data_IF_910468644282
#
_entry.id   IF_910468644282
#
_cell.length_a   1.000
_cell.length_b   1.000
_cell.length_c   1.000
_cell.angle_alpha   90.00
_cell.angle_beta   90.00
_cell.angle_gamma   90.00
#
_symmetry.space_group_name_H-M   'P 1'
#
loop_
_entity.id
_entity.type
_entity.pdbx_description
1 polymer ?
#
# COMPACT_ATOMS: atom_id res chain seq x y z
N UNK A 1 7.07 58.22 6.06
CA UNK A 1 6.10 57.14 4.79
C UNK A 1 7.14 56.19 4.85
N UNK A 2 8.28 55.23 5.83
CA UNK A 2 9.28 53.81 5.28
C UNK A 2 8.63 53.02 4.70
N UNK A 3 9.22 52.33 3.85
CA UNK A 3 8.69 51.18 3.39
C UNK A 3 9.39 49.92 3.92
N UNK A 4 8.12 48.80 4.25
CA UNK A 4 8.81 47.48 5.19
C UNK A 4 9.35 46.89 3.96
N UNK A 5 10.75 46.59 4.65
CA UNK A 5 11.63 46.09 3.46
C UNK A 5 11.62 44.40 3.87
N UNK A 6 10.38 44.16 3.00
CA UNK A 6 10.25 42.54 2.85
C UNK A 6 11.53 41.93 2.00
N UNK A 7 12.70 41.51 2.49
CA UNK A 7 13.93 40.45 2.79
C UNK A 7 13.87 39.09 3.75
N UNK A 8 13.10 38.66 3.39
CA UNK A 8 13.26 37.28 4.47
C UNK A 8 13.36 36.58 3.33
N UNK A 9 14.47 36.24 3.38
CA UNK A 9 15.18 34.59 1.97
C UNK A 9 14.40 33.76 2.60
N UNK A 10 13.18 33.73 1.43
CA UNK A 10 12.51 31.96 1.90
C UNK A 10 13.14 30.70 1.07
N UNK A 11 14.82 31.09 0.56
CA UNK A 11 15.65 29.85 0.46
C UNK A 11 16.29 29.06 1.10
N UNK A 12 16.91 29.88 2.76
CA UNK A 12 17.98 29.56 3.26
C UNK A 12 17.08 28.59 4.69
N UNK A 13 17.67 27.33 4.81
CA UNK A 13 17.36 26.36 5.81
C UNK A 13 17.77 27.18 7.32
N UNK A 14 16.85 27.55 8.33
CA UNK A 14 17.01 28.22 9.01
C UNK A 14 17.43 26.59 10.70
N UNK A 15 18.06 27.58 11.23
CA UNK A 15 19.03 26.73 12.37
C UNK A 15 17.92 26.36 13.36
N UNK A 16 18.38 25.59 14.40
CA UNK A 16 16.83 25.11 15.17
C UNK A 16 16.59 26.06 16.27
N UNK A 17 17.00 27.18 16.05
CA UNK A 17 16.57 27.81 17.12
C UNK A 17 15.67 29.47 16.27
N UNK A 18 16.44 29.58 15.40
CA UNK A 18 15.31 30.41 14.58
C UNK A 18 14.10 29.82 13.91
N UNK A 19 14.28 28.34 14.30
CA UNK A 19 12.81 28.26 13.82
C UNK A 19 11.83 28.69 14.68
N UNK A 20 12.02 27.99 15.88
CA UNK A 20 11.54 28.89 17.34
C UNK A 20 10.59 30.50 17.34
N UNK A 21 12.15 31.36 16.62
CA UNK A 21 11.30 32.65 16.10
C UNK A 21 10.20 33.09 15.54
N UNK A 22 9.76 32.04 14.71
CA UNK A 22 8.54 32.14 13.83
C UNK A 22 7.33 32.38 14.60
N UNK A 23 6.39 33.19 14.04
CA UNK A 23 5.06 32.88 14.48
C UNK A 23 4.17 31.59 13.54
N UNK A 24 3.41 31.31 14.63
CA UNK A 24 2.72 30.15 14.07
C UNK A 24 2.17 29.64 12.78
N UNK A 25 1.32 31.30 11.92
CA UNK A 25 1.17 30.91 10.48
C UNK A 25 2.25 30.81 9.78
N UNK A 26 3.86 31.61 10.05
CA UNK A 26 4.75 31.58 9.26
C UNK A 26 5.87 29.76 9.48
N UNK A 27 5.79 29.31 10.81
CA UNK A 27 5.77 28.40 10.79
C UNK A 27 5.13 27.12 9.97
N UNK A 28 4.19 27.36 10.31
CA UNK A 28 3.11 26.43 9.68
C UNK A 28 3.10 26.13 7.51
N UNK A 29 3.51 27.58 7.03
CA UNK A 29 4.12 27.69 5.75
C UNK A 29 5.48 26.86 5.51
N UNK A 30 6.29 27.12 6.74
CA UNK A 30 7.85 26.57 6.21
C UNK A 30 7.75 25.07 6.68
N UNK A 31 7.15 24.62 7.33
CA UNK A 31 6.69 22.68 7.76
C UNK A 31 6.05 22.35 6.06
N UNK A 32 5.24 23.01 6.16
CA UNK A 32 4.41 22.69 4.80
C UNK A 32 5.38 22.62 3.26
N UNK A 33 5.76 24.13 3.15
CA UNK A 33 6.80 24.37 1.51
C UNK A 33 7.82 23.08 1.23
N UNK A 34 8.58 22.62 2.31
CA UNK A 34 10.04 21.75 1.98
C UNK A 34 9.74 20.79 3.08
N UNK A 35 10.35 19.71 2.64
CA UNK A 35 10.36 18.26 3.72
C UNK A 35 11.74 18.64 4.40
N UNK A 36 12.50 19.40 3.88
CA UNK A 36 13.59 19.50 4.40
C UNK A 36 13.84 20.81 6.19
N UNK A 37 13.07 21.46 5.38
CA UNK A 37 12.18 22.80 6.52
C UNK A 37 11.48 21.61 7.97
N UNK A 38 10.75 20.41 7.20
CA UNK A 38 10.05 19.63 8.19
C UNK A 38 10.94 18.99 8.98
N UNK A 39 11.93 18.21 8.18
CA UNK A 39 12.92 17.71 8.88
C UNK A 39 13.63 18.51 10.24
N UNK A 40 13.96 20.20 9.54
CA UNK A 40 14.63 20.73 10.89
C UNK A 40 13.65 21.36 11.61
N UNK A 41 12.63 21.32 11.64
CA UNK A 41 11.65 21.67 12.44
C UNK A 41 11.27 20.48 13.72
N UNK A 42 11.52 19.59 13.26
CA UNK A 42 11.48 18.17 13.96
C UNK A 42 12.47 17.50 14.56
N UNK A 43 13.16 18.29 14.59
CA UNK A 43 14.72 18.19 15.10
C UNK A 43 14.49 19.04 16.23
N UNK A 44 13.98 20.54 16.03
CA UNK A 44 13.78 21.64 16.93
C UNK A 44 13.06 21.20 17.85
N UNK A 45 12.03 20.32 17.76
CA UNK A 45 10.83 20.17 18.42
C UNK A 45 11.65 19.01 19.57
N UNK A 46 12.34 18.31 19.13
CA UNK A 46 12.92 17.31 19.62
C UNK A 46 14.10 17.18 20.54
N UNK A 47 14.94 18.57 20.58
CA UNK A 47 16.02 19.41 21.31
C UNK A 47 14.64 20.32 22.47
N UNK A 48 13.51 20.54 22.07
CA UNK A 48 12.48 21.26 23.21
C UNK A 48 12.94 22.80 23.01
N UNK A 49 13.26 23.36 21.35
CA UNK A 49 13.35 24.29 21.06
C UNK A 49 11.47 25.53 20.81
N UNK A 50 11.00 24.58 20.41
CA UNK A 50 9.58 25.24 19.59
C UNK A 50 8.57 25.51 21.26
N UNK A 51 8.06 26.96 20.82
CA UNK A 51 6.69 26.69 21.69
C UNK A 51 6.00 25.95 21.97
N UNK A 52 5.15 26.08 23.01
CA UNK A 52 3.67 25.15 23.22
C UNK A 52 3.24 24.89 21.86
N UNK A 53 3.05 26.35 21.15
CA UNK A 53 1.88 26.28 20.30
C UNK A 53 2.04 25.59 18.64
N UNK A 54 3.50 25.83 18.71
CA UNK A 54 4.19 25.07 17.19
C UNK A 54 5.10 23.78 17.62
N UNK A 55 4.57 23.44 19.11
CA UNK A 55 4.71 21.73 19.18
C UNK A 55 3.25 21.25 19.10
N UNK A 56 2.60 21.81 19.48
CA UNK A 56 1.16 21.33 19.35
C UNK A 56 0.23 21.19 17.61
N UNK A 57 0.87 22.27 16.87
CA UNK A 57 0.94 22.54 15.79
C UNK A 57 1.72 21.17 14.96
N UNK A 58 2.53 20.71 15.44
CA UNK A 58 3.44 19.94 14.62
C UNK A 58 3.17 18.59 14.89
N UNK A 59 2.16 18.46 16.36
CA UNK A 59 1.67 16.82 16.53
C UNK A 59 -0.05 16.91 16.28
N UNK A 60 -0.16 17.85 15.75
CA UNK A 60 -1.92 17.43 14.75
C UNK A 60 -1.94 16.04 14.42
N UNK A 61 -3.14 15.85 14.90
CA UNK A 61 -3.13 14.23 14.08
C UNK A 61 -3.01 13.72 12.66
N UNK A 62 -3.78 15.14 11.69
CA UNK A 62 -2.93 14.85 10.21
C UNK A 62 -1.53 15.18 9.60
N UNK A 63 -0.64 15.99 10.61
CA UNK A 63 0.84 15.52 10.47
C UNK A 63 1.49 14.81 11.06
N UNK A 64 1.06 13.40 11.88
CA UNK A 64 1.59 13.11 12.74
C UNK A 64 2.17 11.79 11.74
N UNK A 65 2.24 11.39 10.30
CA UNK A 65 2.33 10.78 9.85
C UNK A 65 3.70 11.61 8.62
N UNK A 66 3.49 12.40 8.93
CA UNK A 66 4.92 13.66 8.23
C UNK A 66 5.81 14.39 9.60
N UNK A 67 5.74 13.50 10.55
CA UNK A 67 6.42 14.24 11.59
C UNK A 67 6.99 12.87 11.92
N UNK A 68 6.59 11.57 11.60
CA UNK A 68 7.33 10.77 11.96
C UNK A 68 8.41 9.84 10.72
N UNK A 69 7.79 10.30 9.41
CA UNK A 69 8.58 10.34 8.37
C UNK A 69 10.09 11.47 8.49
N UNK A 70 9.80 12.53 8.52
CA UNK A 70 10.94 13.93 9.08
C UNK A 70 11.64 13.48 10.33
N UNK A 71 11.19 12.66 11.00
CA UNK A 71 12.20 12.12 12.89
C UNK A 71 12.84 10.70 11.97
N UNK A 72 12.55 10.25 11.39
CA UNK A 72 12.99 8.99 10.79
C UNK A 72 13.92 9.56 10.08
N UNK A 73 14.00 10.07 8.90
CA UNK A 73 15.28 10.42 8.19
C UNK A 73 16.13 11.64 9.75
N UNK A 74 15.78 12.18 10.31
CA UNK A 74 16.57 13.00 11.04
C UNK A 74 17.48 12.01 11.75
N UNK A 75 16.78 11.23 12.51
CA UNK A 75 17.48 10.21 13.28
C UNK A 75 18.44 9.18 12.17
N UNK A 76 18.59 8.71 11.19
CA UNK A 76 19.55 7.90 10.52
C UNK A 76 20.64 9.50 9.95
N UNK A 77 20.21 10.64 9.68
CA UNK A 77 20.99 11.53 9.14
C UNK A 77 21.95 12.45 10.31
N UNK A 78 21.52 12.04 11.90
CA UNK A 78 22.29 12.29 12.44
C UNK A 78 22.91 10.87 13.14
N UNK A 79 22.36 9.59 12.57
CA UNK A 79 23.90 8.38 12.80
C UNK A 79 24.38 8.31 12.18
N UNK A 80 24.61 8.29 11.25
CA UNK A 80 25.85 8.75 10.59
C UNK A 80 26.52 10.20 10.25
N UNK A 81 26.52 11.24 10.62
CA UNK A 81 26.60 12.46 11.43
C UNK A 81 27.30 12.07 12.53
N UNK A 82 26.54 11.45 13.55
CA UNK A 82 27.73 10.89 14.85
C UNK A 82 29.25 9.87 14.21
N UNK A 83 28.96 8.70 13.76
CA UNK A 83 29.80 8.03 13.42
C UNK A 83 30.68 8.73 11.95
N UNK A 84 30.58 9.99 11.76
CA UNK A 84 31.39 10.23 10.79
C UNK A 84 32.70 11.45 12.03
N UNK A 85 31.54 12.16 12.46
CA UNK A 85 31.90 13.15 13.49
C UNK A 85 33.48 12.18 14.91
N UNK A 86 32.88 10.65 14.95
CA UNK A 86 33.71 10.01 15.87
C UNK A 86 34.65 9.68 14.61
N UNK A 87 34.57 8.92 13.82
CA UNK A 87 36.15 8.87 12.91
C UNK A 87 36.80 10.05 12.59
N UNK A 88 35.99 11.18 12.52
CA UNK A 88 37.44 12.65 12.52
C UNK A 88 37.53 13.04 13.83
N UNK A 89 37.19 12.41 14.82
CA UNK A 89 37.76 12.39 16.38
C UNK A 89 37.15 13.94 16.79
N UNK A 90 35.85 14.28 16.36
CA UNK A 90 35.83 15.97 15.78
C UNK A 90 34.46 16.06 17.39
N UNK A 91 35.07 17.07 18.64
CA UNK A 91 34.68 17.44 19.87
C UNK A 91 32.90 17.54 19.73
N UNK A 92 32.45 17.53 18.77
CA UNK A 92 30.69 17.47 18.78
C UNK A 92 30.23 16.57 18.67
N UNK A 93 30.79 15.33 18.54
CA UNK A 93 30.54 14.02 18.37
C UNK A 93 29.36 14.05 20.03
N UNK A 94 29.73 14.07 20.81
CA UNK A 94 28.91 14.29 22.19
C UNK A 94 28.10 14.97 21.88
N UNK A 95 27.61 15.85 21.77
CA UNK A 95 26.42 17.11 21.52
C UNK A 95 25.77 16.19 20.12
N UNK A 96 25.94 16.09 18.79
CA UNK A 96 25.23 15.23 18.17
C UNK A 96 24.63 13.93 19.05
N UNK A 97 25.54 13.15 19.20
CA UNK A 97 24.62 11.87 20.18
C UNK A 97 24.11 12.10 21.18
N UNK A 98 23.87 13.24 21.56
CA UNK A 98 22.51 13.76 22.58
C UNK A 98 21.35 14.30 21.99
N UNK A 99 21.36 14.94 20.75
CA UNK A 99 20.72 15.11 19.84
C UNK A 99 19.64 14.11 19.45
N UNK A 100 20.34 13.40 18.63
CA UNK A 100 20.23 11.69 18.05
C UNK A 100 19.43 10.92 19.31
N UNK A 101 19.97 11.41 20.38
CA UNK A 101 19.01 10.01 21.53
C UNK A 101 17.63 11.20 21.58
N UNK A 102 17.40 12.37 21.83
CA UNK A 102 16.13 13.08 21.72
C UNK A 102 15.56 12.92 20.52
N UNK A 103 16.02 12.96 19.06
CA UNK A 103 15.31 12.35 18.19
C UNK A 103 14.46 11.15 18.18
N UNK A 104 15.55 10.19 18.62
CA UNK A 104 14.93 8.87 18.89
C UNK A 104 13.51 8.61 19.78
N UNK A 105 13.85 9.25 21.07
CA UNK A 105 12.89 9.41 22.21
C UNK A 105 11.81 10.29 21.29
N UNK A 106 11.49 10.88 20.47
CA UNK A 106 10.51 11.83 19.70
C UNK A 106 9.28 11.13 19.11
N UNK A 107 10.92 10.18 18.10
CA UNK A 107 10.32 9.24 17.23
C UNK A 107 9.36 8.19 17.94
N UNK A 108 9.75 7.61 18.96
CA UNK A 108 8.90 6.61 19.50
C UNK A 108 8.05 6.95 20.16
N UNK A 109 7.70 8.11 20.44
CA UNK A 109 6.43 8.87 21.42
C UNK A 109 5.13 9.35 20.10
N UNK A 110 6.05 9.53 19.11
CA UNK A 110 5.25 9.79 17.51
C UNK A 110 4.42 8.39 17.76
N UNK A 111 5.56 7.03 17.20
CA UNK A 111 5.03 5.83 16.80
C UNK A 111 3.78 5.40 17.81
N UNK A 112 3.98 6.00 19.20
CA UNK A 112 2.65 5.29 19.98
C UNK A 112 1.69 6.29 19.68
N UNK A 113 1.54 7.56 19.56
CA UNK A 113 0.61 8.47 19.21
C UNK A 113 -0.15 7.86 17.76
N UNK A 114 0.69 7.41 16.96
CA UNK A 114 -0.24 7.01 15.32
C UNK A 114 -1.00 5.42 16.33
N UNK A 115 0.34 4.89 16.67
CA UNK A 115 -0.75 3.84 16.99
C UNK A 115 -1.96 3.33 17.88
N UNK A 116 -2.09 4.33 18.57
CA UNK A 116 -3.23 4.66 19.53
C UNK A 116 -4.19 5.56 18.47
N UNK A 117 -4.15 6.51 17.51
CA UNK A 117 -4.93 6.95 16.85
C UNK A 117 -5.22 5.66 15.82
N UNK A 118 -4.18 4.84 15.07
CA UNK A 118 -5.38 3.49 14.61
C UNK A 118 -5.67 2.41 15.29
N UNK A 119 -5.64 2.62 16.48
CA UNK A 119 -6.91 1.69 16.85
C UNK A 119 -8.25 2.18 17.23
N UNK A 120 -8.07 3.42 18.03
CA UNK A 120 -9.78 4.43 17.84
C UNK A 120 -10.16 4.23 16.58
N UNK A 121 -9.50 4.39 15.09
CA UNK A 121 -10.14 4.59 14.45
C UNK A 121 -11.00 3.00 14.28
N UNK A 122 -9.70 1.92 14.21
CA UNK A 122 -10.50 0.60 14.30
C UNK A 122 -11.42 0.26 14.79
N UNK A 123 -11.53 0.83 16.31
CA UNK A 123 -12.96 0.67 17.32
C UNK A 123 -14.16 1.46 16.39
N UNK A 124 -13.80 2.60 15.73
CA UNK A 124 -15.27 3.41 15.56
C UNK A 124 -15.21 2.29 13.95
N UNK A 125 -14.94 1.71 13.11
CA UNK A 125 -15.17 1.17 11.88
C UNK A 125 -15.66 -0.17 12.44
N UNK A 126 -15.00 -0.71 14.01
CA UNK A 126 -15.79 -1.95 14.10
C UNK A 126 -17.33 -1.40 14.60
N UNK A 127 -18.29 -0.31 15.26
CA UNK A 127 -19.00 -0.02 16.06
C UNK A 127 -19.85 0.56 14.91
N UNK A 128 -19.69 1.37 13.72
CA UNK A 128 -20.26 1.02 12.52
C UNK A 128 -21.06 0.08 11.78
N UNK A 129 -21.00 -0.86 12.50
CA UNK A 129 -21.85 -2.35 11.47
C UNK A 129 -21.13 -3.33 11.24
N UNK A 130 -20.29 -4.05 12.16
CA UNK A 130 -20.07 -5.17 12.21
C UNK A 130 -20.91 -6.40 11.25
N UNK A 131 -20.53 -6.73 10.11
CA UNK A 131 -21.54 -7.81 9.32
C UNK A 131 -22.29 -8.90 9.82
N UNK A 132 -23.50 -8.74 10.35
CA UNK A 132 -24.39 -9.38 10.98
C UNK A 132 -24.65 -10.76 10.00
N UNK A 133 -23.75 -11.40 10.30
CA UNK A 133 -23.20 -13.03 9.35
C UNK A 133 -24.38 -13.71 8.92
N UNK A 134 -25.57 -13.32 7.96
CA UNK A 134 -26.58 -13.66 7.05
C UNK A 134 -26.06 -14.90 6.40
N UNK A 135 -26.42 -16.17 7.14
CA UNK A 135 -26.17 -17.66 6.89
C UNK A 135 -26.07 -17.31 5.35
N UNK A 136 -27.08 -17.46 4.55
CA UNK A 136 -27.79 -17.27 3.06
C UNK A 136 -26.80 -16.46 2.97
N UNK A 137 -25.91 -15.18 3.05
CA UNK A 137 -25.35 -14.64 2.02
C UNK A 137 -23.72 -15.38 2.48
N UNK A 138 -23.15 -16.05 3.33
CA UNK A 138 -22.31 -17.31 3.71
C UNK A 138 -22.05 -18.29 2.62
N UNK A 139 -23.58 -18.69 2.79
CA UNK A 139 -23.77 -20.43 1.80
C UNK A 139 -23.05 -20.02 0.77
N UNK A 140 -23.78 -18.96 0.16
CA UNK A 140 -23.99 -18.38 -1.22
C UNK A 140 -22.66 -17.76 -1.33
N UNK A 141 -21.79 -17.31 -0.68
CA UNK A 141 -20.58 -16.68 -1.08
C UNK A 141 -19.45 -18.32 -0.70
N UNK A 142 -19.45 -19.15 -0.03
CA UNK A 142 -19.11 -20.06 -0.37
C UNK A 142 -19.21 -21.06 -1.48
N UNK A 143 -20.48 -20.82 -1.84
CA UNK A 143 -20.93 -21.93 -3.17
C UNK A 143 -19.92 -21.13 -4.69
N UNK A 144 -19.64 -19.86 -4.22
CA UNK A 144 -18.45 -19.24 -5.52
C UNK A 144 -17.56 -20.04 -5.40
N UNK A 145 -16.93 -20.33 -4.05
CA UNK A 145 -15.68 -21.31 -3.97
C UNK A 145 -15.73 -22.48 -4.20
N UNK A 146 -17.15 -23.23 -3.94
CA UNK A 146 -17.07 -24.45 -4.49
C UNK A 146 -16.70 -24.76 -5.61
N UNK A 147 -16.96 -24.04 -6.64
CA UNK A 147 -17.64 -23.90 -8.79
C UNK A 147 -17.05 -23.28 -8.98
N UNK A 148 -15.74 -22.35 -8.46
CA UNK A 148 -15.29 -21.32 -9.17
C UNK A 148 -15.28 -21.16 -10.63
N UNK A 149 -14.86 -22.25 -11.48
CA UNK A 149 -14.99 -21.79 -13.06
C UNK A 149 -16.43 -21.72 -13.69
N UNK A 150 -17.65 -22.19 -12.74
CA UNK A 150 -18.91 -22.03 -12.81
C UNK A 150 -19.39 -20.58 -12.77
N UNK A 151 -18.93 -19.96 -11.38
CA UNK A 151 -18.91 -18.73 -10.83
C UNK A 151 -18.52 -17.83 -12.15
N UNK A 152 -17.28 -17.97 -12.60
CA UNK A 152 -16.46 -16.77 -13.23
C UNK A 152 -17.58 -16.70 -14.55
N UNK A 153 -17.31 -17.77 -14.70
CA UNK A 153 -18.50 -17.67 -16.67
C UNK A 153 -19.92 -17.31 -15.84
N UNK A 154 -20.64 -17.27 -14.72
CA UNK A 154 -21.83 -16.63 -14.69
C UNK A 154 -21.30 -14.94 -14.41
N UNK A 155 -20.36 -14.52 -13.93
CA UNK A 155 -20.08 -13.08 -13.17
C UNK A 155 -19.43 -12.61 -14.61
N UNK A 156 -18.82 -13.35 -15.79
CA UNK A 156 -18.77 -12.61 -17.00
C UNK A 156 -19.89 -12.55 -17.82
N UNK A 157 -20.81 -13.38 -17.37
CA UNK A 157 -22.27 -13.17 -18.01
C UNK A 157 -22.98 -11.85 -17.31
N UNK A 158 -23.33 -11.71 -15.94
CA UNK A 158 -23.53 -10.74 -15.29
C UNK A 158 -23.02 -9.18 -15.35
N UNK A 159 -21.50 -8.97 -15.51
CA UNK A 159 -21.22 -8.28 -15.58
C UNK A 159 -21.30 -7.81 -17.15
N UNK A 160 -21.00 -8.02 -18.07
CA UNK A 160 -21.87 -7.87 -19.18
C UNK A 160 -23.03 -7.53 -19.66
N UNK A 161 -24.18 -8.22 -19.02
CA UNK A 161 -25.34 -7.61 -18.91
C UNK A 161 -25.44 -6.31 -18.21
N UNK A 162 -24.80 -5.96 -16.89
CA UNK A 162 -24.58 -4.81 -16.60
C UNK A 162 -24.13 -4.03 -17.34
N UNK A 163 -23.61 -4.00 -18.41
CA UNK A 163 -22.64 -2.83 -19.41
C UNK A 163 -20.92 -3.01 -18.19
N UNK A 164 -20.58 -3.64 -17.81
CA UNK A 164 -19.61 -3.66 -16.91
C UNK A 164 -18.06 -4.51 -17.33
N UNK A 165 -16.99 -3.56 -17.71
CA UNK A 165 -15.82 -4.37 -18.26
C UNK A 165 -15.66 -5.48 -17.76
N UNK A 166 -15.50 -6.42 -18.31
CA UNK A 166 -14.87 -7.94 -17.93
C UNK A 166 -13.22 -7.65 -17.37
N UNK A 167 -13.42 -6.99 -16.54
CA UNK A 167 -12.05 -6.78 -15.31
C UNK A 167 -11.85 -7.93 -14.43
N UNK A 168 -10.48 -8.75 -14.73
CA UNK A 168 -9.94 -9.90 -13.00
C UNK A 168 -10.17 -8.71 -12.15
N UNK A 169 -10.22 -9.36 -11.08
CA UNK A 169 -10.44 -8.76 -9.97
C UNK A 169 -8.84 -8.22 -9.43
N UNK A 170 -8.35 -7.35 -8.68
CA UNK A 170 -7.15 -6.74 -8.10
C UNK A 170 -6.51 -7.95 -7.11
N UNK A 171 -5.52 -8.06 -7.63
CA UNK A 171 -4.93 -9.35 -6.90
C UNK A 171 -4.03 -9.00 -5.75
N UNK A 172 -3.68 -7.33 -5.97
CA UNK A 172 -3.02 -7.09 -5.10
C UNK A 172 -3.26 -5.52 -4.64
N UNK A 173 -2.83 -4.62 -4.22
CA UNK A 173 -3.24 -3.63 -3.87
C UNK A 173 -2.70 -2.41 -4.87
N UNK A 174 -1.60 -2.86 -5.75
CA UNK A 174 -1.27 -2.24 -6.88
C UNK A 174 -2.40 -2.22 -7.92
N UNK A 175 -2.57 -3.56 -8.18
CA UNK A 175 -3.99 -3.72 -8.91
C UNK A 175 -5.04 -2.91 -8.82
N UNK A 176 -5.36 -2.65 -7.65
CA UNK A 176 -6.69 -1.82 -6.92
C UNK A 176 -6.80 -0.85 -7.38
N UNK A 177 -5.00 0.11 -6.85
CA UNK A 177 -5.09 1.41 -6.94
C UNK A 177 -4.89 1.76 -8.90
N UNK A 178 -4.37 0.76 -9.26
CA UNK A 178 -3.87 0.77 -11.26
C UNK A 178 -5.69 1.17 -11.23
N UNK A 179 -6.37 0.17 -11.29
CA UNK A 179 -8.03 0.43 -11.58
C UNK A 179 -8.92 1.28 -11.14
N UNK A 180 -8.40 1.69 -9.64
CA UNK A 180 -8.75 3.00 -9.27
C UNK A 180 -8.51 4.12 -10.02
N UNK A 181 -7.50 4.31 -9.97
CA UNK A 181 -7.11 5.52 -11.10
C UNK A 181 -7.87 5.24 -12.40
N UNK A 182 -8.04 4.34 -13.38
CA UNK A 182 -8.90 3.71 -14.32
C UNK A 182 -9.84 4.40 -14.34
N UNK A 183 -10.46 4.33 -12.95
CA UNK A 183 -12.15 4.21 -13.00
C UNK A 183 -12.28 5.72 -12.23
N UNK A 184 -11.36 6.39 -12.63
CA UNK A 184 -11.29 7.79 -12.13
C UNK A 184 -11.50 8.47 -10.63
N UNK A 185 -11.11 6.77 -9.67
CA UNK A 185 -11.23 7.55 -8.29
C UNK A 185 -10.29 8.37 -7.98
N UNK A 186 -9.00 8.31 -8.13
CA UNK A 186 -7.67 8.72 -8.14
C UNK A 186 -7.15 10.13 -9.23
N UNK A 187 -7.81 11.08 -8.53
CA UNK A 187 -6.93 12.75 -9.00
C UNK A 187 -5.88 12.78 -9.77
N UNK A 188 -5.42 12.45 -10.71
CA UNK A 188 -3.84 11.44 -10.55
C UNK A 188 -3.88 12.49 -12.39
N UNK A 189 -3.38 13.50 -12.74
CA UNK A 189 -3.32 13.01 -14.15
C UNK A 189 -2.51 12.56 -15.13
N UNK A 190 -2.51 11.99 -16.17
CA UNK A 190 -1.49 11.13 -16.69
C UNK A 190 -0.56 12.48 -17.54
N UNK A 191 0.62 13.00 -17.03
CA UNK A 191 1.40 14.05 -17.58
C UNK A 191 2.44 13.60 -18.33
N UNK A 192 3.03 14.42 -19.53
CA UNK A 192 3.98 13.92 -20.37
C UNK A 192 5.52 13.09 -19.40
N UNK A 193 5.59 13.92 -18.35
CA UNK A 193 6.52 13.49 -17.43
C UNK A 193 6.64 12.54 -16.83
N UNK A 194 5.41 11.68 -16.55
CA UNK A 194 4.76 10.57 -16.11
C UNK A 194 4.85 9.21 -17.10
N UNK A 195 4.63 9.84 -18.40
CA UNK A 195 4.51 9.23 -19.79
C UNK A 195 6.41 8.64 -19.99
N UNK A 196 7.32 9.89 -19.96
CA UNK A 196 8.25 9.45 -20.05
C UNK A 196 9.40 8.28 -18.81
N UNK A 197 8.38 8.37 -18.02
CA UNK A 197 8.54 7.77 -16.75
C UNK A 197 8.42 6.17 -16.54
N UNK A 198 7.04 5.88 -17.06
CA UNK A 198 6.49 4.75 -17.90
C UNK A 198 7.21 4.49 -19.16
N UNK A 199 7.55 4.86 -19.58
CA UNK A 199 8.37 4.30 -20.87
C UNK A 199 10.23 4.00 -20.51
N UNK A 200 10.31 4.30 -19.18
CA UNK A 200 11.96 3.88 -19.38
C UNK A 200 12.39 2.54 -18.58
N UNK A 201 13.39 2.01 -19.39
CA UNK A 201 13.41 0.51 -19.18
C UNK A 201 14.04 0.11 -17.63
N UNK A 202 14.22 -0.51 -16.73
CA UNK A 202 14.14 -0.88 -15.59
C UNK A 202 15.63 0.26 -14.86
N UNK A 203 16.85 -0.80 -15.15
CA UNK A 203 17.83 0.51 -15.27
C UNK A 203 17.59 1.75 -15.09
N UNK A 204 16.56 2.45 -16.06
CA UNK A 204 16.81 4.15 -16.43
C UNK A 204 15.61 4.60 -15.41
N UNK A 205 14.59 3.21 -14.76
CA UNK A 205 14.01 3.96 -13.63
C UNK A 205 14.37 3.79 -12.76
N UNK A 206 15.31 2.89 -12.03
CA UNK A 206 15.77 2.82 -10.84
C UNK A 206 16.83 4.15 -10.96
N UNK A 207 17.78 4.35 -11.64
CA UNK A 207 18.47 5.81 -11.58
C UNK A 207 17.76 7.08 -11.57
N UNK A 208 16.25 7.29 -11.92
CA UNK A 208 15.55 8.00 -11.37
C UNK A 208 14.91 7.69 -10.02
N UNK A 209 14.85 6.92 -9.95
CA UNK A 209 14.58 6.34 -8.11
C UNK A 209 15.69 7.06 -7.08
N UNK A 210 16.92 6.57 -7.62
CA UNK A 210 18.14 6.69 -6.71
C UNK A 210 17.82 8.36 -7.03
N UNK A 211 17.84 9.01 -8.16
CA UNK A 211 18.08 10.18 -8.25
C UNK A 211 17.35 10.81 -6.81
N UNK A 212 15.81 10.99 -7.29
CA UNK A 212 14.63 11.01 -6.18
C UNK A 212 15.08 10.69 -4.85
N UNK A 213 15.71 9.91 -4.43
CA UNK A 213 16.01 9.43 -3.11
C UNK A 213 17.44 10.40 -2.79
N UNK A 214 18.32 10.75 -3.35
CA UNK A 214 19.27 11.41 -3.32
C UNK A 214 19.17 13.09 -2.77
N UNK A 215 17.58 13.66 -3.48
CA UNK A 215 17.74 14.84 -3.66
C UNK A 215 16.26 15.19 -2.97
N UNK A 216 16.54 15.39 -1.92
CA UNK A 216 15.11 15.43 -0.64
C UNK A 216 14.39 16.94 -1.49
N UNK A 217 14.79 18.21 -2.05
CA UNK A 217 14.61 19.44 -1.90
C UNK A 217 14.09 19.32 -3.36
N UNK A 218 14.57 18.88 -4.37
CA UNK A 218 14.18 18.68 -5.73
C UNK A 218 13.34 17.06 -5.53
N UNK A 219 12.01 16.97 -5.20
CA UNK A 219 11.67 15.40 -5.01
C UNK A 219 10.98 15.48 -6.55
N UNK A 220 10.88 14.06 -7.30
CA UNK A 220 10.32 14.00 -8.64
C UNK A 220 8.96 13.36 -7.90
N UNK A 221 7.53 14.20 -8.37
CA UNK A 221 6.61 14.41 -7.91
C UNK A 221 5.74 12.98 -8.61
N UNK A 222 6.38 12.80 -9.86
CA UNK A 222 5.77 12.21 -10.80
C UNK A 222 5.95 10.52 -10.16
N UNK A 223 7.07 10.37 -9.71
CA UNK A 223 7.30 8.67 -9.13
C UNK A 223 5.76 8.36 -7.90
N UNK A 224 5.49 9.12 -7.92
CA UNK A 224 4.35 9.51 -6.81
C UNK A 224 2.84 8.99 -7.23
N UNK A 225 2.63 8.86 -8.48
CA UNK A 225 1.49 8.67 -9.37
C UNK A 225 0.84 7.18 -9.16
N UNK A 226 -0.24 6.66 -9.43
CA UNK A 226 -0.88 5.25 -9.12
C UNK A 226 -0.29 4.17 -10.27
N UNK A 227 0.27 4.59 -11.39
CA UNK A 227 0.53 3.86 -12.27
C UNK A 227 2.19 3.63 -12.09
N UNK A 228 2.74 4.15 -11.37
CA UNK A 228 4.64 3.81 -10.75
C UNK A 228 4.15 3.18 -9.46
N UNK A 229 3.23 3.38 -9.09
CA UNK A 229 3.52 2.77 -7.49
C UNK A 229 4.37 1.77 -7.80
N UNK A 230 4.02 0.66 -8.42
CA UNK A 230 4.79 -1.12 -8.10
C UNK A 230 6.15 -0.82 -8.31
N UNK A 231 6.47 -0.01 -10.08
CA UNK A 231 7.67 -0.35 -9.62
C UNK A 231 8.92 0.61 -9.14
N UNK A 232 8.18 1.85 -8.31
CA UNK A 232 8.55 2.29 -7.43
C UNK A 232 9.47 1.46 -6.28
N UNK A 233 8.15 1.21 -5.83
CA UNK A 233 8.55 -0.29 -5.02
C UNK A 233 9.74 -1.18 -5.31
N UNK A 234 9.80 -1.49 -6.16
CA UNK A 234 10.65 -2.71 -6.65
C UNK A 234 12.33 -1.71 -7.15
N UNK A 235 12.08 -0.74 -7.24
CA UNK A 235 12.98 -0.12 -7.51
C UNK A 235 14.19 0.36 -6.04
N UNK A 236 13.00 1.02 -5.58
CA UNK A 236 13.82 1.11 -3.69
C UNK A 236 14.23 -0.30 -2.94
N UNK A 237 13.51 -1.20 -3.23
CA UNK A 237 13.94 -2.29 -3.32
C UNK A 237 15.51 -2.81 -3.73
N UNK A 238 15.34 -2.73 -4.51
CA UNK A 238 16.76 -3.37 -5.27
C UNK A 238 17.62 -1.73 -5.21
N UNK A 239 17.63 -0.79 -4.82
CA UNK A 239 18.33 0.09 -4.28
C UNK A 239 18.90 -0.14 -2.94
N UNK A 240 18.11 -0.83 -2.16
CA UNK A 240 18.40 -1.26 -0.56
C UNK A 240 19.24 -2.36 -0.74
N UNK A 241 18.88 -3.29 -1.84
CA UNK A 241 19.62 -4.64 -1.75
C UNK A 241 21.03 -4.26 -2.35
N UNK A 242 21.23 -3.13 -3.20
CA UNK A 242 22.50 -2.97 -3.76
C UNK A 242 23.39 -1.88 -2.18
N UNK A 243 22.53 -1.34 -1.66
CA UNK A 243 23.30 -0.38 -1.43
C UNK A 243 23.67 -0.54 0.28
N UNK A 244 23.00 -1.67 0.91
CA UNK A 244 22.91 -2.40 2.11
C UNK A 244 24.57 -2.78 2.29
N UNK A 245 25.48 -3.24 1.55
CA UNK A 245 26.57 -4.12 1.87
C UNK A 245 27.65 -3.00 1.60
N UNK A 246 27.46 -2.02 1.19
CA UNK A 246 28.16 -0.45 0.89
C UNK A 246 28.41 -0.37 2.05
N UNK A 247 26.82 0.17 2.65
CA UNK A 247 26.94 1.03 3.93
C UNK A 247 27.15 0.29 4.97
N UNK A 248 27.41 -1.14 4.98
CA UNK A 248 28.00 -1.85 5.96
C UNK A 248 26.65 -2.40 7.27
N UNK A 249 25.72 -2.04 6.41
CA UNK A 249 24.12 -1.95 7.61
C UNK A 249 24.07 -3.30 8.06
N UNK A 250 23.18 -3.52 9.35
CA UNK A 250 23.00 -5.02 10.00
C UNK A 250 22.07 -5.36 9.43
N UNK A 251 20.97 -4.72 8.51
CA UNK A 251 20.13 -5.60 7.48
C UNK A 251 19.26 -4.14 6.67
N UNK A 252 18.46 -4.54 5.72
CA UNK A 252 17.90 -3.67 4.79
C UNK A 252 17.06 -2.95 5.48
N UNK A 253 16.81 -2.57 7.12
CA UNK A 253 15.63 -2.19 7.18
C UNK A 253 16.63 -1.04 8.84
N UNK A 254 17.68 -1.61 8.93
CA UNK A 254 18.26 -1.04 10.03
C UNK A 254 20.06 -0.73 9.91
N UNK A 255 20.73 0.08 10.34
CA UNK A 255 21.85 0.65 9.87
C UNK A 255 23.08 -0.31 10.63
N UNK A 256 22.57 -0.31 11.85
CA UNK A 256 23.06 -0.48 13.09
C UNK A 256 24.63 -0.29 13.37
N UNK A 257 25.49 -0.91 14.20
CA UNK A 257 26.26 -0.19 15.16
C UNK A 257 27.09 -0.04 13.71
N UNK A 258 28.30 0.59 13.54
CA UNK A 258 29.33 1.15 12.12
C UNK A 258 30.27 0.07 12.90
N UNK A 259 30.66 -1.03 12.11
CA UNK A 259 31.72 -2.05 12.26
C UNK A 259 33.40 -1.28 12.59
N UNK A 260 34.13 -2.12 13.86
CA UNK A 260 35.12 -1.00 13.89
C UNK A 260 36.08 -0.83 13.26
N UNK A 261 36.46 -2.17 11.88
CA UNK A 261 37.09 -1.71 10.71
C UNK A 261 36.92 -0.63 10.29
N UNK A 262 35.80 -0.01 10.26
CA UNK A 262 35.61 1.37 9.33
C UNK A 262 36.32 2.44 9.15
N UNK A 263 37.05 2.41 10.96
CA UNK A 263 37.84 3.45 11.83
C UNK A 263 38.88 3.47 11.16
N UNK A 264 40.00 2.21 10.89
CA UNK A 264 41.02 2.22 9.80
C UNK A 264 41.24 1.92 8.91
N UNK A 265 40.00 2.39 8.19
CA UNK A 265 39.79 2.30 6.89
C UNK A 265 40.71 4.12 6.04
N UNK A 266 41.08 3.74 5.16
CA UNK A 266 41.86 5.11 4.54
C UNK A 266 40.68 6.13 4.34
N UNK A 267 40.61 7.42 4.23
CA UNK A 267 39.70 8.21 4.07
C UNK A 267 38.75 8.36 3.27
N UNK A 268 39.31 7.92 1.47
CA UNK A 268 38.59 7.76 0.47
C UNK A 268 36.84 6.94 0.74
N UNK A 269 37.83 5.42 1.29
CA UNK A 269 36.75 4.38 1.39
C UNK A 269 36.01 4.33 2.63
N UNK A 270 35.89 5.10 4.11
CA UNK A 270 35.38 5.65 4.87
C UNK A 270 34.44 6.26 4.60
N UNK A 271 34.64 7.43 3.78
CA UNK A 271 33.93 8.14 3.37
C UNK A 271 32.62 7.86 2.00
N UNK A 272 33.40 7.12 1.36
CA UNK A 272 32.03 6.11 0.18
C UNK A 272 31.28 5.31 1.31
N UNK A 273 31.66 4.88 2.71
CA UNK A 273 30.89 3.66 3.30
C UNK A 273 29.46 4.93 4.17
N UNK A 274 30.09 5.85 4.94
CA UNK A 274 29.54 7.00 4.95
C UNK A 274 28.39 7.57 4.17
N UNK A 275 28.59 7.81 2.86
CA UNK A 275 27.84 8.04 1.67
C UNK A 275 26.68 7.03 1.00
N UNK A 276 27.42 5.92 1.70
CA UNK A 276 26.26 4.97 1.18
C UNK A 276 25.54 4.44 2.33
N UNK A 277 25.88 4.82 3.74
CA UNK A 277 24.84 4.96 4.90
C UNK A 277 23.94 5.85 4.70
N UNK A 278 24.13 7.05 4.74
CA UNK A 278 23.21 8.40 4.56
C UNK A 278 22.44 8.20 3.28
N UNK A 279 23.00 7.48 1.75
CA UNK A 279 22.01 7.06 0.64
C UNK A 279 20.87 6.21 1.02
N UNK A 280 21.04 5.17 2.28
CA UNK A 280 20.32 4.13 2.62
C UNK A 280 19.30 4.95 3.29
N UNK A 281 19.34 5.22 4.37
CA UNK A 281 18.93 6.11 4.84
C UNK A 281 17.67 7.27 4.19
N UNK A 282 17.99 7.89 3.34
CA UNK A 282 16.87 8.32 2.43
C UNK A 282 16.33 7.52 1.47
N UNK A 283 16.89 6.51 1.22
CA UNK A 283 15.86 5.03 0.36
C UNK A 283 14.62 4.54 1.03
N UNK A 284 15.21 4.56 2.76
CA UNK A 284 14.20 3.99 3.49
C UNK A 284 12.92 5.26 4.14
N UNK A 285 13.55 6.77 4.29
CA UNK A 285 12.39 7.66 3.94
C UNK A 285 11.34 7.10 2.37
N UNK A 286 12.13 7.05 1.63
CA UNK A 286 11.08 7.02 0.30
C UNK A 286 10.28 5.57 0.23
N UNK A 287 10.60 4.88 0.99
CA UNK A 287 9.75 4.02 0.87
C UNK A 287 9.07 3.59 2.46
N UNK A 288 8.66 4.72 3.37
CA UNK A 288 8.16 4.69 4.55
C UNK A 288 6.75 6.04 3.58
N UNK A 289 7.63 7.01 2.49
CA UNK A 289 6.85 7.83 2.11
C UNK A 289 5.68 6.96 0.74
N UNK A 290 6.37 6.26 0.04
CA UNK A 290 5.59 5.23 -0.49
C UNK A 290 4.98 4.19 0.19
N UNK A 291 5.27 3.90 1.04
CA UNK A 291 3.74 2.66 1.84
C UNK A 291 2.83 3.38 2.11
N UNK A 292 2.86 5.10 3.08
CA UNK A 292 2.13 5.92 3.06
C UNK A 292 0.89 6.31 2.18
N UNK A 293 1.45 6.68 0.96
CA UNK A 293 1.11 7.02 -0.18
C UNK A 293 0.03 5.82 -0.49
N UNK A 294 0.57 4.74 -0.72
CA UNK A 294 0.07 3.12 -1.42
C UNK A 294 -1.66 2.85 -0.58
N UNK A 295 -1.43 3.09 0.83
CA UNK A 295 -2.18 3.23 1.61
C UNK A 295 -3.32 4.14 1.41
N UNK A 296 -2.85 5.53 1.40
CA UNK A 296 -4.02 6.57 0.92
C UNK A 296 -4.60 6.14 -0.14
N UNK A 297 -3.82 5.74 -1.19
CA UNK A 297 -4.48 5.58 -2.60
C UNK A 297 -5.33 4.09 -2.62
N UNK A 298 -4.84 3.04 -1.66
CA UNK A 298 -6.17 1.95 -1.24
C UNK A 298 -7.61 2.49 -0.45
N UNK A 299 -7.30 3.65 0.54
CA UNK A 299 -8.49 3.81 1.25
C UNK A 299 -9.18 5.16 0.53
N UNK A 300 -8.59 5.69 -0.60
CA UNK A 300 -9.59 6.74 -1.13
C UNK A 300 -10.07 6.16 -2.29
N UNK A 301 -9.43 4.69 -3.29
CA UNK A 301 -10.24 3.84 -3.93
C UNK A 301 -11.49 3.00 -3.35
N UNK A 302 -10.84 2.47 -2.08
CA UNK A 302 -12.20 1.80 -1.04
C UNK A 302 -13.10 2.76 -0.84
N UNK A 303 -12.89 3.93 -0.37
CA UNK A 303 -14.46 5.07 -0.02
C UNK A 303 -14.82 5.31 -1.04
N UNK A 304 -14.20 6.14 -2.27
CA UNK A 304 -14.89 6.43 -3.62
C UNK A 304 -16.10 5.31 -4.15
N UNK A 305 -14.87 3.93 -4.57
CA UNK A 305 -15.34 3.01 -4.81
C UNK A 305 -16.99 2.12 -4.07
N UNK A 306 -16.92 2.59 -2.64
CA UNK A 306 -18.22 2.24 -1.97
C UNK A 306 -19.45 3.32 -2.46
N UNK A 307 -18.98 4.42 -2.59
CA UNK A 307 -19.70 5.23 -3.05
C UNK A 307 -20.36 5.20 -4.50
N UNK A 308 -19.65 4.57 -5.39
CA UNK A 308 -19.78 4.86 -6.68
C UNK A 308 -21.18 4.06 -6.98
N UNK A 309 -22.13 4.65 -7.84
CA UNK A 309 -23.23 3.88 -8.60
C UNK A 309 -23.02 2.30 -9.48
N UNK A 310 -21.35 2.72 -9.68
CA UNK A 310 -21.13 1.48 -10.66
C UNK A 310 -20.51 0.62 -10.07
N UNK A 311 -19.59 0.63 -8.80
CA UNK A 311 -19.85 -0.52 -7.43
C UNK A 311 -21.03 -1.06 -7.02
N UNK A 312 -22.25 -0.18 -6.88
CA UNK A 312 -23.36 -0.84 -6.34
C UNK A 312 -24.04 -1.40 -7.48
N UNK A 313 -23.57 -1.22 -8.96
CA UNK A 313 -24.22 -1.89 -9.81
C UNK A 313 -23.12 -3.63 -10.05
N UNK A 314 -22.05 -3.53 -9.84
CA UNK A 314 -20.88 -4.80 -9.74
C UNK A 314 -21.52 -5.21 -8.60
N UNK A 315 -21.66 -5.02 -7.57
CA UNK A 315 -22.29 -5.88 -6.55
C UNK A 315 -23.13 -6.73 -7.03
N UNK A 316 -24.28 -5.97 -7.20
CA UNK A 316 -25.73 -6.51 -7.54
C UNK A 316 -25.59 -7.52 -9.02
N UNK A 317 -24.26 -7.26 -9.66
CA UNK A 317 -23.65 -8.11 -10.69
C UNK A 317 -23.03 -9.68 -10.33
N UNK A 318 -23.03 -9.29 -9.06
CA UNK A 318 -21.88 -10.73 -8.63
C UNK A 318 -22.89 -10.97 -7.50
N UNK A 319 -24.04 -10.13 -7.18
CA UNK A 319 -25.07 -11.20 -6.12
C UNK A 319 -26.36 -11.63 -6.84
N UNK A 320 -26.27 -11.20 -8.44
CA UNK A 320 -27.21 -11.77 -9.56
C UNK A 320 -26.60 -13.11 -9.98
N UNK A 321 -25.26 -13.07 -10.11
CA UNK A 321 -24.19 -14.31 -10.67
C UNK A 321 -24.37 -15.69 -9.33
N UNK A 322 -24.24 -14.75 -8.38
CA UNK A 322 -24.21 -16.26 -6.92
C UNK A 322 -25.67 -16.78 -7.19
N UNK A 323 -26.40 -16.02 -7.01
CA UNK A 323 -28.00 -16.47 -7.15
C UNK A 323 -28.43 -16.73 -8.70
N UNK A 324 -27.80 -17.13 -9.48
CA UNK A 324 -27.88 -17.76 -10.76
C UNK A 324 -27.00 -19.53 -10.49
N UNK A 325 -26.10 -19.00 -10.10
CA UNK A 325 -25.39 -20.36 -10.02
C UNK A 325 -25.34 -21.42 -8.67
N UNK A 326 -26.83 -20.65 -7.49
CA UNK A 326 -27.27 -21.17 -6.45
C UNK A 326 -28.63 -21.94 -6.94
N UNK A 327 -29.47 -21.09 -8.18
CA UNK A 327 -30.61 -21.48 -8.66
C UNK A 327 -30.22 -22.70 -9.55
N UNK A 328 -28.97 -23.08 -10.65
CA UNK A 328 -28.30 -23.98 -11.13
C UNK A 328 -27.91 -25.11 -10.57
N UNK A 329 -27.34 -24.95 -9.36
CA UNK A 329 -26.78 -25.82 -8.29
C UNK A 329 -27.48 -25.76 -6.81
N UNK A 330 -28.68 -26.79 -7.33
CA UNK A 330 -29.95 -26.22 -6.26
C UNK A 330 -28.76 -27.57 -5.24
N UNK A 331 -29.02 -28.54 -5.46
CA UNK A 331 -27.85 -29.99 -4.57
C UNK A 331 -26.91 -28.99 -3.44
N UNK A 332 -26.06 -28.53 -4.75
CA UNK A 332 -24.63 -28.06 -3.87
C UNK A 332 -25.21 -27.23 -3.16
N UNK A 333 -26.10 -25.63 -2.65
CA UNK A 333 -26.72 -24.89 -2.52
C UNK A 333 -27.30 -25.38 -1.25
N UNK A 334 -27.96 -26.09 -1.19
CA UNK A 334 -29.04 -26.96 -0.26
C UNK A 334 -27.87 -27.78 0.61
N UNK A 335 -26.65 -28.19 0.11
CA UNK A 335 -25.54 -29.07 1.43
C UNK A 335 -25.19 -28.01 1.91
N UNK A 336 -24.77 -26.81 1.14
CA UNK A 336 -23.98 -25.57 2.54
C UNK A 336 -24.94 -24.90 2.93
N UNK A 337 -26.05 -24.37 3.09
CA UNK A 337 -27.56 -24.27 3.58
C UNK A 337 -27.80 -24.72 4.88
N UNK A 338 -27.80 -26.02 4.41
CA UNK A 338 -28.17 -27.04 6.01
C UNK A 338 -26.68 -27.17 6.84
N UNK A 339 -25.44 -27.53 6.00
CA UNK A 339 -24.00 -27.45 7.43
C UNK A 339 -23.94 -25.96 7.71
N UNK A 340 -24.71 -24.93 7.27
CA UNK A 340 -23.97 -23.77 7.91
C UNK A 340 -25.05 -23.24 9.03
N UNK A 341 -26.55 -23.85 8.84
CA UNK A 341 -27.68 -24.04 9.84
C UNK A 341 -27.18 -24.54 11.12
N UNK A 342 -26.64 -25.57 11.26
CA UNK A 342 -26.40 -26.37 12.16
C UNK A 342 -25.34 -25.22 13.08
N UNK A 343 -24.66 -24.51 12.53
CA UNK A 343 -24.28 -23.53 13.56
C UNK A 343 -24.69 -22.01 13.59
N UNK A 344 -26.45 -22.13 13.42
CA UNK A 344 -27.18 -21.00 13.36
C UNK A 344 -27.54 -20.36 15.09
N UNK A 345 -27.91 -21.53 16.07
CA UNK A 345 -28.12 -21.09 17.47
C UNK A 345 -27.23 -20.37 18.56
N UNK A 346 -27.86 -20.07 19.01
CA UNK A 346 -27.12 -19.12 19.79
C UNK A 346 -26.21 -17.74 19.54
N UNK A 347 -25.01 -17.97 19.05
CA UNK A 347 -24.06 -17.21 18.36
C UNK A 347 -23.89 -17.32 16.99
N UNK A 348 -24.28 -17.99 16.12
CA UNK A 348 -24.26 -18.14 14.64
C UNK A 348 -22.64 -18.36 14.50
N UNK A 349 -22.22 -18.45 13.34
CA UNK A 349 -21.62 -18.56 12.77
C UNK A 349 -19.93 -17.33 13.48
N UNK A 350 -20.75 -16.27 14.36
CA UNK A 350 -19.72 -15.30 15.05
C UNK A 350 -19.08 -16.04 16.50
N UNK A 351 -19.71 -17.45 17.20
CA UNK A 351 -19.06 -18.04 18.17
C UNK A 351 -18.17 -19.26 17.80
N UNK A 352 -17.77 -19.15 16.44
CA UNK A 352 -16.72 -20.09 16.10
C UNK A 352 -15.53 -19.17 15.90
N UNK A 353 -14.34 -20.06 16.39
CA UNK A 353 -13.14 -19.58 16.06
C UNK A 353 -12.47 -19.21 14.80
N UNK A 354 -11.45 -18.60 14.27
CA UNK A 354 -11.06 -18.39 12.77
C UNK A 354 -10.52 -19.90 12.50
N UNK A 355 -9.86 -20.73 13.32
CA UNK A 355 -9.70 -22.15 12.89
C UNK A 355 -10.81 -23.13 12.40
N UNK A 356 -12.02 -22.73 13.55
CA UNK A 356 -13.18 -23.72 13.18
C UNK A 356 -13.86 -23.16 11.61
N UNK A 357 -13.49 -21.88 12.03
CA UNK A 357 -14.58 -21.09 10.74
C UNK A 357 -13.90 -21.68 9.45
N UNK A 358 -12.58 -22.11 9.24
CA UNK A 358 -11.84 -22.25 8.26
C UNK A 358 -12.00 -23.53 7.66
N UNK A 359 -12.20 -24.69 9.08
CA UNK A 359 -11.67 -26.32 8.60
C UNK A 359 -13.50 -26.41 8.34
N UNK A 360 -14.80 -25.56 8.77
CA UNK A 360 -15.83 -26.11 8.54
C UNK A 360 -16.07 -25.73 6.96
N UNK A 361 -15.21 -24.00 6.79
CA UNK A 361 -15.63 -23.65 5.27
C UNK A 361 -14.90 -25.17 3.98
N UNK A 362 -13.32 -25.43 4.73
CA UNK A 362 -13.19 -26.41 3.77
C UNK A 362 -14.04 -28.15 3.65
N UNK A 363 -14.50 -27.77 4.31
CA UNK A 363 -15.44 -29.08 4.60
C UNK A 363 -16.73 -28.57 3.57
N UNK A 364 -17.11 -27.71 4.22
CA UNK A 364 -18.55 -27.48 3.35
C UNK A 364 -17.91 -27.42 1.94
N UNK A 365 -17.32 -26.60 1.61
CA UNK A 365 -17.08 -26.58 -0.12
C UNK A 365 -16.48 -27.72 -0.39
N UNK A 366 -15.84 -28.91 -0.10
CA UNK A 366 -15.81 -29.95 -0.64
C UNK A 366 -17.39 -30.87 -0.98
N UNK A 367 -17.91 -31.00 -0.04
CA UNK A 367 -19.03 -31.26 0.14
C UNK A 367 -19.81 -30.72 -1.63
N UNK A 368 -20.40 -29.56 -1.15
CA UNK A 368 -20.82 -28.78 -1.90
C UNK A 368 -20.37 -28.64 -3.46
N UNK A 369 -18.87 -29.43 -3.60
CA UNK A 369 -18.36 -29.62 -4.95
C UNK A 369 -18.77 -31.22 -5.40
N UNK A 370 -18.90 -32.03 -4.20
CA UNK A 370 -19.13 -33.51 -4.36
C UNK A 370 -20.90 -33.61 -4.99
N UNK A 371 -21.44 -32.94 -4.58
CA UNK A 371 -23.16 -32.37 -5.09
C UNK A 371 -23.26 -31.82 -6.21
N UNK A 372 -22.15 -31.36 -6.69
CA UNK A 372 -22.60 -30.47 -7.70
C UNK A 372 -22.99 -31.10 -9.25
N UNK A 373 -23.99 -31.06 -10.11
CA UNK A 373 -24.26 -31.55 -11.11
C UNK A 373 -23.37 -30.90 -12.29
N UNK A 374 -22.85 -31.86 -12.86
CA UNK A 374 -21.40 -31.88 -13.79
C UNK A 374 -22.71 -31.26 -15.28
N UNK A 375 -22.43 -29.84 -15.46
CA UNK A 375 -22.75 -29.67 -16.76
C UNK A 375 -22.78 -30.50 -17.46
N UNK A 376 -24.14 -30.85 -18.22
CA UNK A 376 -23.96 -31.63 -19.12
C UNK A 376 -23.54 -30.84 -20.32
N UNK A 377 -22.43 -31.12 -20.58
CA UNK A 377 -22.01 -31.31 -22.38
C UNK A 377 -23.26 -31.38 -23.44
N UNK A 378 -23.41 -30.55 -24.17
CA UNK A 378 -24.78 -30.36 -25.33
C UNK A 378 -23.65 -31.61 -26.02
N UNK A 379 -24.26 -32.60 -26.14
CA UNK A 379 -24.28 -33.72 -26.60
C UNK A 379 -24.36 -33.21 -28.12
N UNK A 380 -23.21 -33.38 -28.84
CA UNK A 380 -23.10 -32.96 -30.36
C UNK A 380 -24.18 -34.28 -31.01
N UNK A 381 -25.66 -33.59 -31.40
CA UNK A 381 -26.19 -34.87 -32.06
C UNK A 381 -25.64 -35.20 -33.45
N UNK A 382 -25.15 -36.58 -33.33
CA UNK A 382 -24.32 -37.42 -34.46
C UNK A 382 -25.10 -37.04 -35.83
N UNK A 383 -24.95 -35.98 -36.75
CA UNK A 383 -25.92 -36.21 -37.98
C UNK A 383 -26.34 -37.31 -38.90
N UNK A 384 -27.96 -37.38 -39.00
CA UNK A 384 -28.34 -38.65 -39.26
C UNK A 384 -27.43 -39.43 -40.99
N UNK A 385 -27.04 -40.52 -40.28
CA UNK A 385 -26.38 -41.17 -41.29
C UNK A 385 -27.02 -41.69 -42.59
N UNK A 386 -26.32 -41.67 -43.92
CA UNK A 386 -26.88 -41.72 -44.76
C UNK A 386 -27.97 -43.40 -44.80
N UNK A 387 -28.88 -43.08 -45.76
CA UNK A 387 -29.55 -44.44 -46.21
C UNK A 387 -29.10 -45.03 -47.40
N UNK A 388 -29.43 -46.43 -46.55
CA UNK A 388 -28.93 -47.59 -47.23
C UNK A 388 -29.67 -47.75 -49.19
N UNK A 389 -28.21 -47.42 -49.73
CA UNK A 389 -28.38 -47.66 -51.17
C UNK A 389 -29.14 -48.95 -51.44
N UNK A 390 -29.98 -48.98 -51.69
CA UNK A 390 -30.73 -50.17 -52.74
C UNK A 390 -30.04 -50.25 -54.38
N UNK A 391 -29.15 -51.38 -53.92
CA UNK A 391 -28.22 -51.69 -55.33
C UNK A 391 -29.56 -53.11 -56.04
N UNK A 392 -30.04 -52.19 -57.25
CA UNK A 392 -30.53 -52.96 -58.25
C UNK A 392 -29.38 -53.39 -59.61
N UNK A 393 -29.48 -54.60 -59.46
CA UNK A 393 -28.81 -55.16 -60.60
C UNK A 393 -30.07 -55.26 -61.91
N UNK A 394 -28.99 -54.58 -63.13
CA UNK A 394 -28.91 -55.23 -64.41
C UNK A 394 -27.65 -55.39 -65.34
N UNK A 395 -27.84 -56.04 -65.90
CA UNK A 395 -26.96 -56.51 -67.09
C UNK A 395 -26.83 -56.09 -68.26
N UNK A 396 -25.93 -56.31 -69.23
CA UNK A 396 -25.91 -55.72 -70.43
C UNK A 396 -24.68 -54.82 -70.99
N UNK A 397 -23.62 -54.97 -71.71
CA UNK A 397 -23.63 -55.79 -72.65
C UNK A 397 -21.54 -56.09 -72.44
#
# INVERSE_FOLDING_TARGET
>A
MTEPSDGTTHGSRLRLREVADLDDQTFTLYIEERFDQLVTAAIADADGFLSPDQHHLLHEPQRLEFLRDALTYAEGGLQVSVERMAYHRDARTARTGRLLRRVRTALHETDRTLATERRADARRRAADGGPQTDVVLVARGWLASALPDHFERLLAQTLTEAGLPDRPAAADVFDAVENGWSDGYLNAPRTPEVDHLLAKGPIAFQGAVAADARDQADRITELRHPLLQRRWASGLAELTDLTVPVARASSTSALGRLPDDVYDLPEADAKAVFAARRFLVAIWQRRAEHTHLLHNYAATVTDLGRSSPREALRRRAVDQAIDRLATEQPDAAARMLTGLQQHTASDGLAGLTPTERTGLKHRLVAEARAAARTPRSLTTALPPGPAPLTRTAAMAR
#
